data_IF_946380458084
#
_entry.id   IF_946380458084
#
_cell.length_a   1.000
_cell.length_b   1.000
_cell.length_c   1.000
_cell.angle_alpha   90.00
_cell.angle_beta   90.00
_cell.angle_gamma   90.00
#
_symmetry.space_group_name_H-M   'P 1'
#
loop_
_entity.id
_entity.type
_entity.pdbx_description
1 polymer ?
#
# COMPACT_ATOMS: atom_id res chain seq x y z
N UNK A 1 21.04 11.78 7.45
CA UNK A 1 19.82 10.99 7.14
C UNK A 1 19.51 11.56 6.25
N UNK A 2 19.38 11.55 4.92
CA UNK A 2 18.58 12.23 4.05
C UNK A 2 17.33 11.86 3.86
N UNK A 3 16.71 12.23 4.03
CA UNK A 3 14.48 11.62 4.20
C UNK A 3 14.25 11.53 2.87
N UNK A 4 13.65 10.71 2.77
CA UNK A 4 12.80 10.20 0.95
C UNK A 4 12.40 11.53 0.29
N UNK A 5 12.60 11.90 -0.50
CA UNK A 5 12.21 12.61 -1.14
C UNK A 5 10.21 12.27 -1.97
N UNK A 6 9.94 12.99 -2.25
CA UNK A 6 8.78 13.29 -2.61
C UNK A 6 8.30 12.50 -3.72
N UNK A 7 9.38 12.03 -4.74
CA UNK A 7 9.03 11.51 -5.50
C UNK A 7 9.25 9.54 -5.19
N UNK A 8 10.15 9.59 -4.47
CA UNK A 8 10.28 8.19 -3.70
C UNK A 8 8.75 7.71 -2.68
N UNK A 9 8.85 8.70 -2.23
CA UNK A 9 7.51 8.32 -0.87
C UNK A 9 5.97 8.07 -2.31
N UNK A 10 6.00 8.61 -3.20
CA UNK A 10 4.72 8.60 -3.86
C UNK A 10 5.28 6.84 -4.90
N UNK A 11 6.08 6.45 -5.24
CA UNK A 11 6.52 5.17 -5.81
C UNK A 11 6.47 4.30 -4.60
N UNK A 12 6.76 4.30 -3.92
CA UNK A 12 6.79 3.71 -2.22
C UNK A 12 4.95 3.38 -2.00
N UNK A 13 4.13 4.60 -2.14
CA UNK A 13 3.10 4.22 -2.26
C UNK A 13 2.11 3.61 -3.69
N UNK A 14 2.72 3.44 -4.80
CA UNK A 14 2.31 2.89 -5.60
C UNK A 14 2.89 1.22 -5.24
N UNK A 15 3.81 0.61 -4.84
CA UNK A 15 4.19 -0.36 -4.12
C UNK A 15 3.25 -0.96 -3.17
N UNK A 16 3.21 -0.12 -2.43
CA UNK A 16 1.68 -0.76 -1.83
C UNK A 16 0.45 -1.18 -1.97
N UNK A 17 0.09 -0.35 -3.12
CA UNK A 17 -1.13 -0.20 -3.65
C UNK A 17 -0.96 -1.41 -4.91
N UNK A 18 0.43 -1.78 -5.11
CA UNK A 18 0.45 -3.01 -6.64
C UNK A 18 0.96 -4.41 -5.48
N UNK A 19 1.33 -4.53 -4.35
CA UNK A 19 1.24 -5.50 -3.87
C UNK A 19 -0.29 -5.76 -3.32
N UNK A 20 -0.85 -5.01 -2.88
CA UNK A 20 -2.52 -5.39 -2.62
C UNK A 20 -3.13 -5.67 -3.59
N UNK A 21 -2.98 -5.02 -4.98
CA UNK A 21 -4.00 -5.80 -5.98
C UNK A 21 -2.94 -6.91 -6.64
N UNK A 22 -2.26 -7.21 -6.63
CA UNK A 22 -1.63 -8.25 -6.59
C UNK A 22 -2.49 -9.82 -5.57
N UNK A 23 -2.28 -9.51 -4.52
CA UNK A 23 -2.65 -9.98 -3.55
C UNK A 23 -4.46 -10.50 -3.64
N UNK A 24 -5.25 -9.09 -3.97
CA UNK A 24 -6.87 -9.42 -3.57
C UNK A 24 -7.33 -9.27 -5.37
N UNK A 25 -6.73 -8.41 -6.27
CA UNK A 25 -7.23 -8.40 -7.75
C UNK A 25 -8.27 -7.08 -7.57
N UNK A 26 -8.30 -6.52 -6.54
CA UNK A 26 -8.51 -5.36 -6.04
C UNK A 26 -7.98 -3.97 -6.45
N UNK A 27 -8.48 -2.90 -6.37
CA UNK A 27 -8.40 -1.76 -6.79
C UNK A 27 -8.84 -0.78 -5.94
N UNK A 28 -9.50 -1.03 -4.32
CA UNK A 28 -10.04 -0.54 -3.32
C UNK A 28 -11.35 -0.49 -3.40
N UNK A 29 -11.91 -1.32 -4.13
CA UNK A 29 -13.46 -1.49 -4.20
C UNK A 29 -13.74 -0.43 -5.32
N UNK A 30 -15.56 -0.26 -6.41
CA UNK A 30 -15.59 -0.05 -6.95
C UNK A 30 -15.35 1.27 -7.06
N UNK A 31 -15.66 2.22 -6.15
CA UNK A 31 -15.72 3.65 -5.70
C UNK A 31 -14.30 4.37 -5.69
N UNK A 32 -13.46 3.70 -5.60
CA UNK A 32 -11.99 4.35 -5.69
C UNK A 32 -11.40 2.96 -6.83
N UNK A 33 -11.74 2.48 -7.87
CA UNK A 33 -10.40 1.40 -8.60
C UNK A 33 -9.95 2.42 -9.23
N UNK A 34 -10.52 3.35 -10.42
CA UNK A 34 -10.32 4.40 -11.36
C UNK A 34 -9.39 5.53 -10.66
N UNK A 35 -8.90 5.58 -9.71
CA UNK A 35 -8.51 6.74 -8.65
C UNK A 35 -6.80 6.20 -8.55
N UNK A 36 -7.25 4.62 -7.92
CA UNK A 36 -6.25 3.67 -7.44
C UNK A 36 -5.35 3.34 -8.94
N UNK A 37 -5.97 2.87 -9.89
CA UNK A 37 -5.28 2.59 -11.05
C UNK A 37 -4.45 4.25 -12.17
N UNK A 38 -4.98 5.14 -12.02
CA UNK A 38 -4.69 6.31 -12.60
C UNK A 38 -3.50 6.67 -11.78
N UNK A 39 -2.94 6.91 -10.33
CA UNK A 39 -2.46 6.65 -9.28
C UNK A 39 -1.29 5.68 -9.51
N UNK A 40 -1.66 4.75 -9.48
CA UNK A 40 -0.57 3.31 -9.96
C UNK A 40 0.16 3.75 -11.32
N UNK A 41 -0.77 3.97 -12.40
CA UNK A 41 -0.28 4.30 -13.64
C UNK A 41 1.13 5.53 -13.87
N UNK A 42 0.98 6.66 -13.17
CA UNK A 42 1.80 7.68 -12.45
C UNK A 42 1.86 8.38 -11.42
N UNK A 43 2.47 7.57 -10.45
CA UNK A 43 2.29 8.19 -9.02
C UNK A 43 3.28 9.58 -8.91
N UNK A 44 3.73 9.72 -9.81
CA UNK A 44 4.89 10.91 -10.23
C UNK A 44 3.86 12.35 -10.70
N UNK A 45 3.31 12.08 -11.75
CA UNK A 45 2.64 13.13 -12.62
C UNK A 45 1.20 13.27 -11.58
N UNK A 46 0.14 11.89 -10.26
CA UNK A 46 -0.15 12.21 -10.02
C UNK A 46 -1.29 13.59 -9.43
N UNK A 47 -2.02 14.29 -9.13
CA UNK A 47 -2.00 15.24 -8.43
C UNK A 47 -1.71 15.16 -6.89
N UNK A 48 -1.40 15.71 -5.85
CA UNK A 48 -1.36 15.78 -4.46
C UNK A 48 -2.44 15.25 -3.97
N UNK A 49 -3.94 15.33 -4.17
CA UNK A 49 -4.97 14.83 -3.87
C UNK A 49 -5.07 13.68 -4.17
N UNK A 50 -5.09 13.23 -5.50
CA UNK A 50 -4.97 11.59 -5.42
C UNK A 50 -3.57 10.84 -4.53
N UNK A 51 -2.90 11.58 -4.15
CA UNK A 51 -2.01 10.57 -3.62
C UNK A 51 -2.06 10.58 -2.07
N UNK A 52 -2.75 12.11 -1.27
CA UNK A 52 -3.72 11.75 0.24
C UNK A 52 -4.52 11.01 -0.04
N UNK A 53 -5.47 10.87 -1.40
CA UNK A 53 -7.07 9.98 -1.12
C UNK A 53 -6.06 8.65 -1.07
N UNK A 54 -5.61 8.00 -1.91
CA UNK A 54 -5.21 6.40 -2.15
C UNK A 54 -4.22 6.46 -0.69
N UNK A 55 -3.58 7.25 -0.34
CA UNK A 55 -3.18 6.85 1.25
C UNK A 55 -4.34 6.57 2.28
N UNK A 56 -5.04 7.19 2.32
CA UNK A 56 -6.71 7.09 3.57
C UNK A 56 -6.91 5.84 2.93
N UNK A 57 -7.25 5.03 2.22
CA UNK A 57 -8.04 4.03 1.57
C UNK A 57 -7.25 2.98 2.52
N UNK A 58 -8.23 2.25 3.53
CA UNK A 58 -8.18 1.16 4.52
C UNK A 58 -7.85 0.05 3.95
N UNK A 59 -7.09 -0.92 4.47
CA UNK A 59 -6.76 -2.33 3.63
C UNK A 59 -8.21 -2.95 3.54
N UNK A 60 -9.43 -3.05 4.45
CA UNK A 60 -10.74 -3.41 4.28
C UNK A 60 -11.32 -2.92 2.81
N UNK A 61 -10.51 -2.10 1.95
CA UNK A 61 -11.60 -1.82 0.67
C UNK A 61 -10.78 -2.50 -0.32
N UNK A 62 -9.60 -3.35 -0.12
CA UNK A 62 -8.90 -4.08 -0.99
C UNK A 62 -9.45 -5.90 -0.78
N UNK A 63 -9.95 -5.28 0.30
CA UNK A 63 -10.48 -6.94 0.67
C UNK A 63 -11.82 -7.58 0.57
N UNK A 64 -12.34 -8.55 -0.39
CA UNK A 64 -13.67 -8.49 -0.02
C UNK A 64 -14.34 -8.84 0.74
N UNK A 65 -13.62 -9.55 1.60
CA UNK A 65 -13.69 -10.33 2.96
C UNK A 65 -13.76 -9.44 4.17
N UNK A 66 -14.83 -9.30 4.91
CA UNK A 66 -14.12 -8.14 6.22
C UNK A 66 -13.55 -8.70 6.96
N UNK A 67 -13.15 -10.12 7.17
CA UNK A 67 -12.56 -10.85 8.26
C UNK A 67 -11.00 -10.79 7.86
N UNK A 68 -10.65 -10.41 6.46
CA UNK A 68 -9.25 -10.12 5.84
C UNK A 68 -8.43 -8.20 6.00
N UNK A 69 -7.01 -8.73 6.42
CA UNK A 69 -5.98 -9.65 5.94
C UNK A 69 -5.80 -10.19 7.25
N UNK A 70 -6.16 -11.67 7.31
CA UNK A 70 -5.42 -12.82 8.28
C UNK A 70 -4.00 -12.62 8.30
N UNK A 71 -4.01 -13.33 9.54
CA UNK A 71 -2.28 -13.73 9.61
C UNK A 71 -1.52 -14.30 8.64
N UNK A 72 -1.59 -14.70 7.73
CA UNK A 72 -0.80 -15.27 6.60
C UNK A 72 -0.57 -13.78 5.47
N UNK A 73 -2.06 -13.30 5.35
CA UNK A 73 -2.07 -12.25 4.04
C UNK A 73 -1.22 -11.20 4.51
N UNK A 74 -1.19 -10.99 5.97
CA UNK A 74 -0.41 -9.71 6.02
C UNK A 74 0.83 -9.86 6.11
N UNK A 75 1.69 -11.34 6.29
CA UNK A 75 2.77 -11.79 5.94
C UNK A 75 3.30 -11.83 4.19
N UNK A 76 1.95 -11.74 3.63
CA UNK A 76 2.25 -12.32 2.42
C UNK A 76 2.30 -11.10 1.52
N UNK A 77 1.67 -9.93 2.35
CA UNK A 77 1.72 -8.60 1.78
C UNK A 77 3.04 -7.99 2.34
N UNK A 78 3.38 -7.95 3.55
CA UNK A 78 4.59 -7.47 3.82
C UNK A 78 5.82 -7.89 3.08
N UNK A 79 5.52 -9.11 2.85
CA UNK A 79 6.84 -9.69 2.34
C UNK A 79 6.84 -8.82 0.59
N UNK A 80 5.65 -8.82 -0.31
CA UNK A 80 5.30 -8.12 -1.32
C UNK A 80 6.42 -6.53 -1.60
N UNK A 81 5.56 -6.15 -0.86
CA UNK A 81 5.80 -4.74 -0.31
C UNK A 81 7.36 -4.34 -0.26
N UNK A 82 7.79 -4.85 1.44
CA UNK A 82 9.45 -4.98 1.28
C UNK A 82 10.32 -5.58 0.05
N UNK A 83 9.99 -6.32 -0.61
CA UNK A 83 10.53 -6.82 -1.80
C UNK A 83 10.61 -5.77 -3.15
N UNK A 84 9.17 -5.17 -3.27
CA UNK A 84 8.99 -3.86 -4.21
C UNK A 84 9.95 -2.58 -3.70
N UNK A 85 10.02 -2.42 -2.26
CA UNK A 85 10.56 -1.37 -1.90
C UNK A 85 12.57 -1.69 -1.77
N UNK A 86 12.71 -2.87 -2.31
CA UNK A 86 14.03 -3.26 -2.12
C UNK A 86 14.79 -3.36 -0.59
N UNK A 87 13.77 -3.82 0.27
CA UNK A 87 13.99 -4.42 0.84
C UNK A 87 13.60 -6.01 1.85
N UNK A 88 13.93 -6.76 1.18
CA UNK A 88 13.70 -8.24 1.41
C UNK A 88 14.03 -8.31 2.37
N UNK A 89 13.64 -9.76 3.25
CA UNK A 89 13.74 -10.02 4.42
C UNK A 89 13.75 -9.53 5.68
N UNK A 90 12.83 -8.34 5.90
CA UNK A 90 12.24 -7.43 6.93
C UNK A 90 11.43 -8.08 7.37
N UNK A 91 11.91 -8.47 8.89
CA UNK A 91 10.21 -9.08 9.91
C UNK A 91 9.40 -7.92 9.69
N UNK A 92 8.30 -8.44 9.68
CA UNK A 92 6.94 -7.57 9.68
C UNK A 92 6.66 -7.42 11.03
N UNK A 93 6.93 -5.66 11.97
CA UNK A 93 6.51 -5.38 12.95
C UNK A 93 4.65 -5.86 13.64
N UNK A 94 4.35 -6.42 12.42
CA UNK A 94 2.64 -6.58 12.97
C UNK A 94 2.06 -5.31 13.60
N UNK A 95 0.90 -4.77 14.50
CA UNK A 95 -0.03 -4.55 14.93
C UNK A 95 -0.78 -3.19 14.13
N UNK A 96 -0.75 -4.06 12.61
CA UNK A 96 -1.45 -3.43 11.49
C UNK A 96 -2.82 -4.38 11.23
N UNK A 97 -3.76 -4.34 10.59
CA UNK A 97 -4.47 -5.01 9.90
C UNK A 97 -5.72 -4.70 8.83
N UNK A 98 -6.93 -4.70 9.54
CA UNK A 98 -8.27 -4.51 7.87
C UNK A 98 -8.54 -2.61 8.19
N UNK A 99 -7.89 -2.39 8.79
CA UNK A 99 -8.26 -0.63 9.24
C UNK A 99 -7.15 -0.07 9.48
N UNK A 100 -5.61 -0.38 8.56
CA UNK A 100 -4.64 0.55 8.84
C UNK A 100 -4.78 0.82 7.31
N UNK A 101 -4.55 2.01 6.92
CA UNK A 101 -4.46 2.84 5.61
C UNK A 101 -3.17 2.95 5.00
N UNK A 102 -3.29 2.83 3.66
CA UNK A 102 -2.66 2.70 2.57
C UNK A 102 -0.71 3.42 2.83
N UNK A 103 -0.90 4.35 3.53
CA UNK A 103 -0.33 5.36 3.92
C UNK A 103 0.41 5.01 5.55
N UNK A 104 -0.08 3.88 6.51
CA UNK A 104 0.15 3.71 8.01
C UNK A 104 1.24 2.56 7.41
N UNK A 105 0.66 2.05 6.33
CA UNK A 105 1.54 0.23 5.96
C UNK A 105 2.48 0.37 5.42
N UNK A 106 2.75 1.69 4.19
CA UNK A 106 3.97 2.35 4.04
C UNK A 106 5.14 3.16 4.82
N UNK A 107 4.37 3.30 5.25
CA UNK A 107 5.32 4.14 6.69
C UNK A 107 6.15 3.28 7.68
N UNK A 108 5.32 1.77 7.67
CA UNK A 108 6.03 1.03 8.31
C UNK A 108 6.72 -0.13 7.69
N UNK A 109 6.54 0.05 6.17
CA UNK A 109 7.81 -0.57 4.85
C UNK A 109 8.52 0.53 4.89
N UNK A 110 8.65 1.86 5.37
CA UNK A 110 9.50 2.74 4.68
C UNK A 110 10.85 2.83 6.03
N UNK A 111 10.10 2.29 7.34
CA UNK A 111 10.85 2.18 8.47
C UNK A 111 11.79 0.89 8.99
N UNK A 112 11.22 0.25 8.65
CA UNK A 112 11.54 -1.38 8.31
C UNK A 112 13.20 -1.26 8.00
#
# INVERSE_FOLDING_TARGET
MSGLTRSERRVNRKHVLDALHQETGSNGGDAAAARVEAFRADPIGAPTTEFAYVGALTLTRFYVDPSKPNANERRSLWMNITQRMQKPGTTDPGGWDGTTDVKQLQALAENA
#
